data_IF_307905506626
#
_entry.id   IF_307905506626
#
_cell.length_a   1.000
_cell.length_b   1.000
_cell.length_c   1.000
_cell.angle_alpha   90.00
_cell.angle_beta   90.00
_cell.angle_gamma   90.00
#
_symmetry.space_group_name_H-M   'P 1'
#
loop_
_entity.id
_entity.type
_entity.pdbx_description
1 polymer ?
#
# COMPACT_ATOMS: atom_id res chain seq x y z
N UNK A 1 -9.90 13.80 -18.84
CA UNK A 1 -9.70 12.40 -19.45
C UNK A 1 -8.77 11.06 -19.15
N UNK A 2 -9.93 10.68 -18.11
CA UNK A 2 -8.88 9.58 -17.27
C UNK A 2 -8.67 8.28 -18.81
N UNK A 3 -7.21 7.76 -18.75
CA UNK A 3 -6.69 7.66 -19.91
C UNK A 3 -6.32 6.28 -18.76
N UNK A 4 -7.54 4.99 -19.06
CA UNK A 4 -7.02 3.49 -19.09
C UNK A 4 -5.58 3.44 -19.95
N UNK A 5 -4.75 2.87 -19.31
CA UNK A 5 -3.49 2.51 -19.84
C UNK A 5 -3.25 1.01 -19.39
N UNK A 6 -3.50 0.49 -20.25
CA UNK A 6 -2.73 -1.03 -20.16
C UNK A 6 -0.91 -1.09 -19.94
N UNK A 7 -0.66 -0.97 -18.95
CA UNK A 7 0.65 -0.64 -18.49
C UNK A 7 1.80 -1.51 -19.20
N UNK A 8 1.07 -3.05 -19.30
CA UNK A 8 1.74 -4.75 -20.28
C UNK A 8 2.83 -5.31 -19.08
N UNK A 9 3.16 -6.20 -19.44
CA UNK A 9 3.85 -6.91 -18.83
C UNK A 9 5.27 -6.37 -18.20
N UNK A 10 5.70 -5.62 -19.06
CA UNK A 10 7.07 -4.91 -18.45
C UNK A 10 7.38 -3.47 -17.44
N UNK A 11 5.93 -3.38 -17.44
CA UNK A 11 5.59 -2.12 -16.67
C UNK A 11 6.67 -2.39 -14.78
N UNK A 12 7.78 -1.30 -15.22
CA UNK A 12 8.28 -1.32 -13.77
C UNK A 12 7.59 -0.04 -12.46
N UNK A 13 7.06 -0.69 -11.61
CA UNK A 13 6.01 0.11 -10.41
C UNK A 13 7.59 1.20 -9.66
N UNK A 14 8.48 0.89 -10.69
CA UNK A 14 9.41 1.84 -9.44
C UNK A 14 10.01 2.89 -10.61
N UNK A 15 9.75 2.91 -11.82
CA UNK A 15 10.26 4.14 -12.64
C UNK A 15 8.97 5.13 -12.24
N UNK A 16 9.91 6.24 -12.21
CA UNK A 16 9.18 7.66 -11.91
C UNK A 16 8.66 8.10 -13.61
N UNK A 17 6.89 7.86 -13.01
CA UNK A 17 5.70 8.36 -14.37
C UNK A 17 5.06 9.37 -13.70
N UNK A 18 3.88 9.39 -14.04
CA UNK A 18 2.39 10.20 -13.90
C UNK A 18 2.13 9.47 -12.43
N UNK A 19 1.35 10.25 -11.70
CA UNK A 19 0.75 9.77 -10.39
C UNK A 19 0.01 8.95 -10.58
N UNK A 20 -0.38 7.80 -9.83
CA UNK A 20 -1.31 6.65 -10.06
C UNK A 20 -1.85 6.40 -8.93
N UNK A 21 -3.19 6.00 -9.32
CA UNK A 21 -3.88 5.03 -7.80
C UNK A 21 -3.70 3.68 -8.56
N UNK A 22 -3.84 2.59 -7.90
CA UNK A 22 -3.77 0.64 -8.75
C UNK A 22 -4.14 0.45 -7.36
N UNK A 23 -5.62 -0.71 -8.07
CA UNK A 23 -6.08 -1.21 -7.48
C UNK A 23 -5.69 -2.86 -7.16
N UNK A 24 -5.24 -3.64 -6.41
CA UNK A 24 -4.30 -5.32 -6.52
C UNK A 24 -5.07 -6.01 -5.58
N UNK A 25 -5.26 -7.13 -6.39
CA UNK A 25 -6.08 -8.58 -6.09
C UNK A 25 -5.18 -9.66 -6.36
N UNK A 26 -4.76 -10.03 -4.75
CA UNK A 26 -4.10 -11.17 -5.02
C UNK A 26 -5.11 -12.35 -4.28
N UNK A 27 -5.09 -13.30 -5.34
CA UNK A 27 -6.16 -14.61 -4.97
C UNK A 27 -5.60 -15.31 -3.59
N UNK A 28 -6.35 -16.67 -3.28
CA UNK A 28 -5.56 -17.44 -2.40
C UNK A 28 -5.04 -18.12 -2.81
N UNK A 29 -4.15 -18.59 -1.78
CA UNK A 29 -2.28 -19.30 -2.16
C UNK A 29 -1.45 -18.35 -2.81
N UNK A 30 -1.82 -17.24 -2.69
CA UNK A 30 -0.51 -15.99 -3.08
C UNK A 30 0.69 -16.42 -2.37
N UNK A 31 1.73 -16.13 -2.73
CA UNK A 31 2.87 -16.36 -2.34
C UNK A 31 2.73 -14.94 -1.29
N UNK A 32 3.71 -14.58 -0.09
CA UNK A 32 3.53 -13.60 1.20
C UNK A 32 4.88 -13.60 1.09
N UNK A 33 5.40 -11.76 1.11
CA UNK A 33 7.17 -11.68 1.23
C UNK A 33 7.08 -11.08 2.51
N UNK A 34 7.87 -10.70 2.89
CA UNK A 34 8.09 -9.86 4.61
C UNK A 34 8.17 -8.35 3.97
N UNK A 35 8.40 -7.74 4.78
CA UNK A 35 8.37 -5.93 4.94
C UNK A 35 10.35 -5.71 4.17
N UNK A 36 10.83 -6.49 4.00
CA UNK A 36 12.01 -6.74 2.97
C UNK A 36 11.81 -7.05 1.78
N UNK A 37 10.77 -7.42 1.34
CA UNK A 37 10.38 -8.57 -0.06
C UNK A 37 11.19 -9.79 -0.03
N UNK A 38 11.43 -10.47 0.75
CA UNK A 38 11.75 -11.47 0.43
C UNK A 38 10.86 -12.58 0.96
N UNK A 39 10.79 -13.89 0.35
CA UNK A 39 9.87 -15.05 0.24
C UNK A 39 9.56 -15.40 1.70
N UNK A 40 8.99 -15.59 2.30
CA UNK A 40 8.90 -15.92 3.87
C UNK A 40 8.25 -17.76 3.83
N UNK A 41 7.93 -17.82 2.79
CA UNK A 41 7.65 -19.62 2.45
C UNK A 41 5.94 -19.63 3.04
N UNK A 42 5.11 -18.65 2.73
CA UNK A 42 3.82 -18.10 3.39
C UNK A 42 3.17 -17.94 2.36
N UNK A 43 1.98 -18.44 2.41
CA UNK A 43 0.79 -18.21 1.44
C UNK A 43 -0.71 -17.41 2.01
N UNK A 44 -1.16 -16.74 0.94
CA UNK A 44 -1.95 -16.07 1.62
C UNK A 44 -3.84 -17.09 1.94
N UNK A 45 -4.36 -17.08 2.90
CA UNK A 45 -5.24 -18.45 2.94
C UNK A 45 -6.27 -17.70 2.47
N UNK A 46 -6.80 -16.60 2.44
CA UNK A 46 -8.35 -15.83 1.82
C UNK A 46 -8.36 -15.14 0.67
N UNK A 47 -6.46 -14.71 0.09
CA UNK A 47 -6.07 -13.48 -0.78
C UNK A 47 -6.35 -12.17 -0.20
N UNK A 48 -5.82 -11.01 -0.78
CA UNK A 48 -5.68 -9.61 -0.58
C UNK A 48 -5.95 -8.79 -1.09
N UNK A 49 -6.58 -7.62 -1.33
CA UNK A 49 -7.19 -6.86 -1.59
C UNK A 49 -6.63 -5.25 -1.39
N UNK A 50 -5.62 -4.34 -1.99
CA UNK A 50 -5.17 -3.52 -1.55
C UNK A 50 -5.61 -2.37 -2.41
N UNK A 51 -4.88 -0.94 -1.99
CA UNK A 51 -4.82 -0.10 -2.96
C UNK A 51 -3.11 0.76 -2.97
N UNK A 52 -2.82 1.00 -3.70
CA UNK A 52 -1.31 2.02 -3.65
C UNK A 52 -1.86 3.22 -4.58
N UNK A 53 -1.21 4.33 -4.32
CA UNK A 53 -0.65 5.51 -4.62
C UNK A 53 0.94 5.60 -5.00
N UNK A 54 1.20 5.92 -6.30
CA UNK A 54 2.56 6.24 -6.63
C UNK A 54 2.22 7.62 -7.15
N UNK A 55 3.51 8.18 -6.43
CA UNK A 55 3.51 9.73 -6.77
C UNK A 55 4.68 10.61 -5.95
N UNK A 56 4.48 11.71 -5.89
CA UNK A 56 5.66 12.92 -4.74
C UNK A 56 4.73 12.06 -3.41
N UNK A 57 5.82 12.24 -2.55
CA UNK A 57 4.90 11.94 -1.52
C UNK A 57 5.15 13.26 -0.57
N UNK A 58 4.32 13.85 -0.65
CA UNK A 58 4.55 15.49 0.57
C UNK A 58 5.00 15.74 1.81
N UNK A 59 5.60 14.69 2.58
CA UNK A 59 6.30 14.54 3.81
C UNK A 59 7.53 14.20 3.21
N UNK A 60 7.85 13.10 2.80
CA UNK A 60 9.69 12.87 2.31
C UNK A 60 10.10 13.96 0.96
N UNK A 61 9.14 14.17 0.07
CA UNK A 61 9.42 14.88 -1.21
C UNK A 61 9.64 13.68 -2.16
N UNK A 62 10.21 12.47 -1.85
CA UNK A 62 10.37 11.21 -2.78
C UNK A 62 9.14 10.86 -3.50
N UNK A 63 10.08 10.30 -4.80
CA UNK A 63 8.40 10.00 -5.71
C UNK A 63 8.93 8.08 -5.05
N UNK A 64 7.66 7.72 -4.08
CA UNK A 64 7.15 7.26 -3.44
C UNK A 64 6.03 6.09 -3.96
N UNK A 65 5.74 4.72 -3.54
CA UNK A 65 4.42 4.16 -4.02
C UNK A 65 4.32 3.65 -2.43
N UNK A 66 3.26 3.97 -1.95
CA UNK A 66 2.62 3.48 -0.27
C UNK A 66 1.29 2.85 -0.69
N UNK A 67 0.54 1.65 0.09
CA UNK A 67 0.06 1.13 0.17
C UNK A 67 -0.78 0.61 1.13
N UNK A 68 -2.09 0.84 1.14
CA UNK A 68 -3.33 0.40 2.14
C UNK A 68 -4.50 -0.08 2.16
N UNK A 69 -4.47 -1.28 2.41
CA UNK A 69 -5.65 -2.56 1.79
C UNK A 69 -6.46 -2.64 3.30
N UNK A 70 -7.18 -3.69 3.22
CA UNK A 70 -7.68 -4.50 4.77
C UNK A 70 -7.23 -5.44 4.52
N UNK A 71 -7.02 -5.95 6.15
CA UNK A 71 -5.99 -6.85 6.91
C UNK A 71 -6.49 -7.94 6.06
N UNK A 72 -5.82 -8.97 5.96
CA UNK A 72 -6.30 -10.46 5.24
C UNK A 72 -6.91 -11.67 6.14
N UNK A 73 -6.64 -11.42 7.38
CA UNK A 73 -7.59 -11.90 8.94
C UNK A 73 -6.28 -13.31 9.51
N UNK A 74 -5.19 -12.87 8.27
CA UNK A 74 -4.07 -13.75 9.36
C UNK A 74 -3.83 -12.95 10.61
N UNK A 75 -3.89 -13.03 11.77
CA UNK A 75 -3.58 -11.92 13.02
C UNK A 75 -1.99 -11.22 13.01
N UNK A 76 -2.13 -10.17 13.75
CA UNK A 76 -0.67 -9.12 14.22
C UNK A 76 -1.32 -8.86 15.28
N UNK A 77 -2.34 -9.39 16.32
CA UNK A 77 -2.53 -9.10 17.39
C UNK A 77 -2.94 -7.97 17.97
N UNK A 78 -3.74 -7.17 17.78
CA UNK A 78 -4.38 -6.12 18.25
C UNK A 78 -5.33 -5.23 17.46
N UNK A 79 -6.19 -4.12 18.18
CA UNK A 79 -7.05 -3.47 17.42
C UNK A 79 -6.43 -2.70 16.11
N UNK A 80 -5.37 -2.53 16.14
CA UNK A 80 -4.82 -2.04 14.69
C UNK A 80 -5.03 -3.41 13.53
N UNK A 81 -5.70 -4.30 13.63
CA UNK A 81 -6.03 -5.14 12.88
C UNK A 81 -7.10 -4.91 11.53
N UNK A 82 -7.56 -3.67 11.12
CA UNK A 82 -8.19 -4.10 10.25
C UNK A 82 -7.49 -3.21 8.60
N UNK A 83 -6.76 -2.82 8.72
CA UNK A 83 -5.49 -2.04 7.84
C UNK A 83 -4.08 -2.59 7.63
N UNK A 84 -4.06 -2.90 6.50
CA UNK A 84 -2.60 -3.28 6.06
C UNK A 84 -1.65 -2.59 5.40
N UNK A 85 -0.57 -2.33 5.98
CA UNK A 85 0.32 -1.05 5.17
C UNK A 85 1.50 -1.65 3.90
N UNK A 86 2.09 -1.25 2.87
CA UNK A 86 3.25 -1.51 2.20
C UNK A 86 2.64 -3.21 1.83
N UNK A 87 1.86 -3.02 1.59
CA UNK A 87 1.54 -4.70 0.94
C UNK A 87 1.47 -4.82 -0.87
N UNK A 88 2.29 -3.65 -1.36
CA UNK A 88 2.33 -3.73 -2.41
C UNK A 88 4.05 -4.37 -2.33
N UNK A 89 4.87 -4.12 -1.51
CA UNK A 89 6.02 -5.43 -0.86
C UNK A 89 5.33 -6.74 -0.58
N UNK A 90 4.40 -7.01 -0.30
CA UNK A 90 4.24 -8.35 0.77
C UNK A 90 3.85 -8.55 -0.73
N UNK A 91 2.73 -8.74 -1.64
CA UNK A 91 1.85 -9.12 -2.92
C UNK A 91 2.41 -9.12 -4.43
N UNK A 92 4.00 -9.50 -4.47
CA UNK A 92 4.55 -9.30 -5.72
C UNK A 92 3.72 -9.77 -6.56
N UNK A 93 2.85 -10.83 -6.73
CA UNK A 93 2.25 -11.50 -7.75
C UNK A 93 1.04 -10.83 -7.99
N UNK A 94 0.13 -9.71 -6.93
CA UNK A 94 -1.15 -9.26 -7.41
C UNK A 94 -1.25 -9.13 -8.78
N UNK A 95 -2.43 -9.11 -9.08
CA UNK A 95 -3.12 -8.74 -10.12
C UNK A 95 -3.44 -6.99 -10.19
N UNK A 96 -3.45 -6.12 -10.92
CA UNK A 96 -3.56 -4.98 -11.07
C UNK A 96 -4.60 -4.43 -11.92
N UNK A 97 -5.21 -3.01 -11.53
CA UNK A 97 -5.61 -2.20 -12.47
C UNK A 97 -5.39 -1.00 -11.61
N UNK A 98 -4.45 -0.08 -12.45
CA UNK A 98 -3.96 1.71 -12.49
C UNK A 98 -4.63 2.51 -12.97
N UNK A 99 -4.70 3.69 -12.42
CA UNK A 99 -5.48 4.60 -12.93
C UNK A 99 -4.38 5.98 -13.38
N UNK A 100 -3.78 6.09 -14.33
CA UNK A 100 -2.70 7.27 -13.95
C UNK A 100 -3.20 8.33 -14.44
N UNK A 101 -3.28 9.97 -13.88
CA UNK A 101 -3.48 10.85 -14.25
C UNK A 101 -1.78 11.85 -14.55
N UNK A 102 -2.03 12.73 -16.03
CA UNK A 102 -1.02 13.64 -16.06
C UNK A 102 -1.39 15.21 -15.54
N UNK A 103 -2.66 14.96 -14.55
CA UNK A 103 -3.04 16.50 -14.44
C UNK A 103 -2.20 16.97 -13.14
N UNK A 104 -1.91 18.15 -12.93
CA UNK A 104 -0.73 18.90 -11.87
C UNK A 104 -1.25 18.77 -10.82
N UNK A 105 -2.81 19.18 -10.57
CA UNK A 105 -3.66 19.00 -9.47
C UNK A 105 -3.31 17.44 -8.37
N UNK A 106 -3.54 16.97 -9.41
CA UNK A 106 -3.18 15.19 -9.03
C UNK A 106 -1.68 15.03 -8.68
N UNK A 107 -1.07 15.56 -8.91
CA UNK A 107 0.65 15.34 -7.97
C UNK A 107 0.37 16.51 -6.86
N UNK A 108 -0.06 17.42 -6.71
CA UNK A 108 0.11 18.50 -6.01
C UNK A 108 -0.81 18.48 -4.80
N UNK A 109 -1.74 17.83 -5.35
CA UNK A 109 -3.20 16.91 -3.94
C UNK A 109 -3.06 15.38 -3.85
N UNK A 110 -1.88 14.59 -2.95
CA UNK A 110 -1.91 13.67 -2.61
C UNK A 110 -2.70 13.81 -1.27
N UNK A 111 -3.74 14.55 -1.21
CA UNK A 111 -4.77 14.08 0.06
C UNK A 111 -5.16 12.35 0.84
N UNK A 112 -5.13 11.93 -0.03
CA UNK A 112 -4.63 10.56 -0.50
C UNK A 112 -3.46 9.74 0.78
N UNK A 113 -2.36 10.40 -0.04
CA UNK A 113 -1.07 10.37 0.55
C UNK A 113 -0.79 10.36 1.85
N UNK A 114 -1.24 11.80 2.01
CA UNK A 114 -0.80 12.55 3.40
C UNK A 114 -2.07 11.59 4.67
N UNK A 115 -3.23 11.02 3.81
CA UNK A 115 -4.01 10.10 4.83
C UNK A 115 -3.51 8.93 5.07
N UNK A 116 -2.97 8.00 3.77
CA UNK A 116 -2.59 7.31 4.44
C UNK A 116 -1.28 7.34 5.16
N UNK A 117 -0.25 7.93 4.63
CA UNK A 117 1.10 8.06 5.98
C UNK A 117 0.94 8.65 7.21
N UNK A 118 -0.01 9.53 7.35
CA UNK A 118 -0.34 10.19 8.92
C UNK A 118 -1.48 9.08 9.44
N UNK A 119 -2.35 8.39 9.30
CA UNK A 119 -2.93 7.30 9.87
C UNK A 119 -1.82 5.94 10.10
N UNK A 120 -0.93 5.76 9.26
CA UNK A 120 0.02 5.12 9.55
C UNK A 120 1.12 4.97 10.88
N UNK A 121 1.58 6.36 10.94
CA UNK A 121 2.25 6.72 11.95
C UNK A 121 1.32 6.52 12.85
N UNK A 122 0.34 7.09 12.93
CA UNK A 122 -0.32 7.17 14.01
C UNK A 122 -0.66 5.46 15.01
N UNK A 123 -1.05 4.35 13.93
CA UNK A 123 -0.92 3.25 14.74
C UNK A 123 0.16 2.68 14.73
N UNK A 124 1.12 3.09 14.04
CA UNK A 124 2.81 2.81 14.26
C UNK A 124 3.58 3.21 16.06
N UNK A 125 3.23 4.16 16.45
CA UNK A 125 3.32 4.95 18.07
C UNK A 125 2.93 3.99 18.82
N UNK A 126 3.91 3.59 20.04
CA UNK A 126 3.14 2.78 20.67
C UNK A 126 2.34 3.79 22.03
N UNK A 127 0.68 3.45 21.89
CA UNK A 127 0.00 4.12 23.23
C UNK A 127 0.99 3.61 24.09
N UNK A 128 1.32 4.81 24.54
CA UNK A 128 1.89 5.30 26.06
C UNK A 128 0.67 4.44 26.88
N UNK A 129 1.34 3.31 27.47
CA UNK A 129 0.88 2.62 28.77
C UNK A 129 0.93 3.65 29.98
N UNK A 130 -0.36 4.36 30.14
CA UNK A 130 0.13 5.51 31.02
C UNK A 130 -0.65 4.30 32.61
N UNK A 131 0.97 3.40 32.84
CA UNK A 131 0.58 2.21 33.59
C UNK A 131 -0.19 2.81 35.27
N UNK A 132 -0.78 1.71 35.62
CA UNK A 132 -2.07 1.97 36.83
C UNK A 132 -0.87 2.80 37.87
N UNK A 133 -2.13 3.94 37.98
CA UNK A 133 -1.84 4.54 38.92
C UNK A 133 -2.20 3.73 39.80
N UNK A 134 -1.04 2.89 41.23
CA UNK A 134 -0.97 2.90 41.98
C UNK A 134 -1.66 3.60 43.40
#
# INVERSE_FOLDING_TARGET
MNIHRNLGASHNPMQIGPPSITIHVAPKGSPIYNHLGEDIGSTSQWGHTYISIRGVNPVTHNYEQISMGLSPGEDWGTSKDNLSFNDHVRYKSASTLTITSNNQQFFSHSLIAGTITSYSHTVSLPTIDLGEIS
#
